data_IF_679377097042
#
_entry.id   IF_679377097042
#
_cell.length_a   1.000
_cell.length_b   1.000
_cell.length_c   1.000
_cell.angle_alpha   90.00
_cell.angle_beta   90.00
_cell.angle_gamma   90.00
#
_symmetry.space_group_name_H-M   'P 1'
#
loop_
_entity.id
_entity.type
_entity.pdbx_description
1 polymer ?
#
# COMPACT_ATOMS: atom_id res chain seq x y z
N UNK A 1 -20.59 14.64 -22.75
CA UNK A 1 -18.92 14.36 -22.92
C UNK A 1 -18.76 13.30 -21.45
N UNK A 2 -19.17 12.41 -21.80
CA UNK A 2 -19.78 11.06 -21.07
C UNK A 2 -19.16 9.66 -22.05
N UNK A 3 -17.94 9.35 -22.06
CA UNK A 3 -17.66 7.89 -23.09
C UNK A 3 -17.16 6.98 -22.13
N UNK A 4 -17.67 5.82 -21.69
CA UNK A 4 -17.88 4.60 -21.43
C UNK A 4 -17.47 4.07 -22.61
N UNK A 5 -16.39 3.09 -22.22
CA UNK A 5 -16.52 1.82 -23.77
C UNK A 5 -16.44 0.99 -23.22
N UNK A 6 -17.90 0.40 -23.89
CA UNK A 6 -18.33 -1.33 -23.75
C UNK A 6 -17.59 -2.21 -24.22
N UNK A 7 -17.88 -3.27 -23.73
CA UNK A 7 -16.63 -4.31 -24.41
C UNK A 7 -18.09 -5.25 -25.35
N UNK A 8 -17.60 -5.52 -26.41
CA UNK A 8 -18.62 -6.16 -27.61
C UNK A 8 -18.45 -7.51 -27.51
N UNK A 9 -19.51 -8.23 -27.23
CA UNK A 9 -19.77 -9.80 -27.84
C UNK A 9 -19.86 -10.02 -29.27
N UNK A 10 -19.21 -10.83 -29.78
CA UNK A 10 -19.00 -11.30 -30.67
C UNK A 10 -20.78 -11.87 -31.72
N UNK A 11 -21.01 -11.07 -32.67
CA UNK A 11 -22.58 -11.91 -32.84
C UNK A 11 -22.81 -13.06 -33.88
N UNK A 12 -23.92 -13.50 -33.60
CA UNK A 12 -24.07 -15.05 -34.82
C UNK A 12 -24.75 -14.49 -36.06
N UNK A 13 -24.62 -15.01 -37.01
CA UNK A 13 -24.68 -14.97 -38.38
C UNK A 13 -25.85 -15.35 -38.95
N UNK A 14 -26.45 -14.39 -39.57
CA UNK A 14 -28.18 -14.82 -39.94
C UNK A 14 -27.49 -15.80 -41.49
N UNK A 15 -28.53 -16.44 -41.24
CA UNK A 15 -28.70 -17.59 -42.37
C UNK A 15 -29.96 -16.77 -43.88
N UNK A 16 -29.72 -16.50 -44.88
CA UNK A 16 -30.75 -16.30 -45.90
C UNK A 16 -30.59 -17.62 -47.25
N UNK A 17 -32.35 -17.82 -47.36
CA UNK A 17 -32.42 -18.22 -48.61
C UNK A 17 -33.15 -17.52 -49.39
N UNK A 18 -32.95 -17.82 -50.59
CA UNK A 18 -34.38 -16.68 -51.51
C UNK A 18 -35.62 -17.19 -51.61
N UNK A 19 -35.76 -15.75 -52.66
CA UNK A 19 -37.25 -15.33 -53.37
C UNK A 19 -36.43 -14.79 -54.85
N UNK A 20 -37.16 -15.40 -55.68
CA UNK A 20 -37.49 -14.75 -57.32
C UNK A 20 -38.62 -14.91 -57.54
N UNK A 21 -39.03 -13.87 -58.71
CA UNK A 21 -37.92 -13.49 -59.88
C UNK A 21 -38.70 -12.10 -60.33
N UNK A 22 -37.76 -11.51 -61.31
CA UNK A 22 -38.66 -10.36 -62.16
C UNK A 22 -37.37 -9.33 -62.97
N UNK A 23 -37.11 -9.66 -64.64
CA UNK A 23 -36.45 -8.90 -65.29
C UNK A 23 -34.81 -8.99 -65.67
N UNK A 24 -35.23 -8.77 -67.30
CA UNK A 24 -34.14 -9.21 -68.39
C UNK A 24 -33.59 -8.17 -68.95
N UNK A 25 -32.39 -8.52 -69.10
CA UNK A 25 -31.58 -8.19 -70.63
C UNK A 25 -29.97 -8.44 -70.31
N UNK A 26 -29.57 -9.18 -71.66
CA UNK A 26 -28.89 -9.71 -72.44
C UNK A 26 -27.33 -9.22 -71.87
N UNK A 27 -25.99 -10.44 -72.27
CA UNK A 27 -24.64 -9.81 -72.41
C UNK A 27 -24.41 -9.80 -73.47
N UNK A 28 -22.93 -9.86 -74.32
CA UNK A 28 -21.89 -10.98 -73.77
C UNK A 28 -20.81 -10.12 -73.31
N UNK A 29 -19.17 -10.31 -72.90
CA UNK A 29 -18.24 -11.33 -73.78
C UNK A 29 -17.34 -11.99 -73.20
N UNK A 30 -16.50 -12.77 -73.60
CA UNK A 30 -15.28 -13.00 -73.43
C UNK A 30 -14.32 -12.96 -75.00
N UNK A 31 -13.19 -13.16 -75.19
CA UNK A 31 -12.17 -14.20 -74.84
C UNK A 31 -11.26 -14.24 -74.16
N UNK A 32 -10.36 -15.82 -74.28
CA UNK A 32 -9.11 -16.22 -73.52
C UNK A 32 -7.95 -15.44 -74.31
N UNK A 33 -6.81 -15.30 -73.71
CA UNK A 33 -5.92 -16.34 -74.20
C UNK A 33 -5.01 -16.76 -73.16
N UNK A 34 -3.91 -17.57 -73.58
CA UNK A 34 -3.15 -18.97 -72.81
C UNK A 34 -1.74 -19.69 -73.64
N UNK A 35 -1.23 -20.28 -73.45
CA UNK A 35 -0.03 -20.24 -72.21
C UNK A 35 1.50 -20.11 -73.01
N UNK A 36 2.70 -20.25 -72.62
CA UNK A 36 3.75 -20.56 -72.60
C UNK A 36 5.03 -20.86 -71.40
N UNK A 37 5.26 -22.35 -71.36
CA UNK A 37 6.30 -22.14 -70.20
C UNK A 37 7.92 -22.13 -70.74
N UNK A 38 8.77 -22.18 -69.84
CA UNK A 38 10.21 -22.92 -69.88
C UNK A 38 10.95 -23.08 -68.75
N UNK A 39 11.70 -24.44 -68.32
CA UNK A 39 12.08 -24.47 -67.56
C UNK A 39 13.61 -25.54 -68.28
N UNK A 40 14.77 -25.91 -68.08
CA UNK A 40 15.72 -26.32 -67.65
C UNK A 40 16.88 -25.69 -66.82
N UNK A 41 17.49 -26.32 -66.81
CA UNK A 41 18.09 -27.81 -65.80
C UNK A 41 19.27 -28.42 -65.46
N UNK A 42 19.89 -28.94 -64.53
CA UNK A 42 21.23 -29.89 -64.37
C UNK A 42 22.09 -29.22 -64.55
N UNK A 43 23.39 -29.63 -62.86
CA UNK A 43 24.69 -30.13 -63.12
C UNK A 43 25.68 -29.16 -62.90
N UNK A 44 26.93 -29.49 -61.58
CA UNK A 44 27.71 -30.83 -61.55
C UNK A 44 28.62 -29.90 -60.99
N UNK A 45 29.71 -30.40 -60.05
CA UNK A 45 29.81 -31.82 -58.62
C UNK A 45 30.59 -31.67 -57.43
N UNK A 46 30.07 -32.37 -56.54
CA UNK A 46 31.40 -33.24 -55.32
C UNK A 46 31.61 -31.89 -54.69
N UNK A 47 32.27 -32.50 -53.03
CA UNK A 47 31.23 -33.89 -52.61
C UNK A 47 32.72 -34.16 -51.12
N UNK A 48 31.99 -35.26 -50.39
CA UNK A 48 32.62 -35.00 -49.37
C UNK A 48 32.44 -34.38 -47.93
N UNK A 49 32.49 -34.60 -46.25
CA UNK A 49 31.85 -36.00 -46.05
C UNK A 49 31.10 -35.57 -44.88
N UNK A 50 30.20 -36.56 -44.60
CA UNK A 50 29.87 -37.20 -43.16
C UNK A 50 28.83 -36.01 -41.70
N UNK A 51 27.37 -35.84 -42.00
CA UNK A 51 26.99 -35.99 -40.59
C UNK A 51 25.77 -35.51 -40.68
N UNK A 52 25.54 -36.99 -40.10
CA UNK A 52 23.50 -36.62 -40.53
C UNK A 52 22.56 -36.33 -39.48
N UNK A 53 21.74 -35.21 -39.76
CA UNK A 53 20.50 -34.86 -38.41
C UNK A 53 18.98 -34.32 -39.48
N UNK A 54 18.57 -35.15 -40.01
CA UNK A 54 17.28 -34.49 -40.51
C UNK A 54 16.42 -33.94 -39.19
N UNK A 55 15.21 -33.06 -39.98
CA UNK A 55 14.75 -32.37 -38.86
C UNK A 55 13.46 -33.60 -38.48
N UNK A 56 13.40 -33.85 -37.32
CA UNK A 56 12.41 -34.44 -36.67
C UNK A 56 10.97 -33.59 -36.67
N UNK A 57 9.97 -34.37 -36.56
CA UNK A 57 8.78 -33.64 -36.92
C UNK A 57 7.97 -34.00 -35.39
N UNK A 58 7.13 -33.63 -35.07
CA UNK A 58 6.43 -33.68 -34.10
C UNK A 58 5.73 -34.96 -33.63
N UNK A 59 6.40 -35.71 -32.57
CA UNK A 59 5.75 -36.88 -32.12
C UNK A 59 4.80 -36.64 -30.51
N UNK A 60 3.14 -36.59 -31.41
CA UNK A 60 2.32 -36.35 -30.39
C UNK A 60 1.75 -37.79 -30.67
N UNK A 61 0.92 -38.25 -30.11
CA UNK A 61 0.11 -39.86 -30.64
C UNK A 61 -0.62 -39.92 -31.17
N UNK A 62 -0.91 -40.85 -31.93
CA UNK A 62 -3.02 -41.15 -32.59
C UNK A 62 -3.16 -41.54 -31.69
N UNK A 63 -3.16 -41.60 -30.70
CA UNK A 63 -3.99 -42.34 -29.36
C UNK A 63 -4.65 -41.47 -28.46
N UNK A 64 -5.94 -41.13 -28.65
CA UNK A 64 -6.92 -40.54 -27.97
C UNK A 64 -7.45 -41.44 -27.09
N UNK A 65 -7.46 -41.37 -25.75
CA UNK A 65 -8.15 -42.38 -24.46
C UNK A 65 -9.81 -41.83 -25.42
N UNK A 66 -10.90 -43.02 -24.95
CA UNK A 66 -12.06 -42.36 -25.42
C UNK A 66 -12.43 -41.32 -24.43
N UNK A 67 -13.67 -40.93 -24.80
CA UNK A 67 -14.60 -39.63 -24.44
C UNK A 67 -15.22 -40.28 -23.16
N UNK A 68 -14.31 -39.32 -21.85
CA UNK A 68 -15.03 -40.16 -20.81
C UNK A 68 -16.17 -39.22 -20.51
N UNK A 69 -17.17 -40.23 -20.56
CA UNK A 69 -18.80 -40.29 -20.01
C UNK A 69 -19.04 -38.99 -19.00
N UNK A 70 -19.35 -37.89 -19.50
CA UNK A 70 -19.23 -36.90 -18.36
C UNK A 70 -20.63 -36.90 -18.15
N UNK A 71 -20.45 -37.93 -16.76
CA UNK A 71 -21.92 -37.69 -15.77
C UNK A 71 -22.48 -36.59 -15.23
N UNK A 72 -23.54 -35.59 -15.87
CA UNK A 72 -23.96 -34.51 -15.77
C UNK A 72 -24.65 -34.64 -13.96
N UNK A 73 -24.06 -33.76 -13.26
CA UNK A 73 -24.30 -33.73 -11.89
C UNK A 73 -26.04 -33.58 -11.71
N UNK A 74 -26.58 -34.31 -10.93
CA UNK A 74 -27.53 -34.29 -10.27
C UNK A 74 -28.34 -33.36 -9.53
N UNK A 75 -29.32 -32.51 -9.99
CA UNK A 75 -30.07 -31.80 -8.65
C UNK A 75 -30.47 -32.46 -7.63
N UNK A 76 -30.39 -31.86 -6.47
CA UNK A 76 -30.19 -32.17 -5.20
C UNK A 76 -31.44 -32.68 -5.01
N UNK A 77 -31.76 -33.82 -4.44
CA UNK A 77 -33.22 -34.67 -4.41
C UNK A 77 -34.31 -34.02 -3.02
N UNK A 78 -35.35 -33.23 -3.61
CA UNK A 78 -36.67 -32.79 -2.94
C UNK A 78 -36.66 -33.41 -1.43
N UNK A 79 -36.52 -32.83 -0.40
CA UNK A 79 -36.35 -33.68 0.95
C UNK A 79 -37.55 -34.24 1.18
N UNK A 80 -37.58 -35.53 1.73
CA UNK A 80 -38.50 -36.56 1.84
C UNK A 80 -38.84 -35.67 3.22
N UNK A 81 -40.23 -35.99 3.35
CA UNK A 81 -41.13 -35.85 4.67
C UNK A 81 -40.64 -36.49 6.01
N UNK A 82 -40.44 -36.46 6.77
CA UNK A 82 -39.96 -37.49 8.00
C UNK A 82 -40.89 -37.99 8.45
N UNK A 83 -40.64 -39.51 8.37
CA UNK A 83 -41.44 -40.73 8.83
C UNK A 83 -41.59 -41.02 10.33
N UNK A 84 -42.72 -40.81 10.94
CA UNK A 84 -42.79 -41.17 12.57
C UNK A 84 -42.37 -41.98 13.13
N UNK A 85 -41.35 -42.06 14.10
CA UNK A 85 -41.08 -42.97 14.97
C UNK A 85 -42.06 -43.92 15.45
N UNK A 86 -41.64 -45.03 15.54
CA UNK A 86 -43.07 -46.36 15.92
C UNK A 86 -42.11 -45.95 17.27
N UNK A 87 -43.41 -46.73 18.72
CA UNK A 87 -42.95 -46.44 20.02
C UNK A 87 -42.38 -47.70 20.34
N UNK A 88 -41.21 -47.08 21.64
CA UNK A 88 -40.73 -48.14 22.57
C UNK A 88 -41.04 -47.79 23.76
N UNK A 89 -41.34 -48.33 24.52
CA UNK A 89 -41.62 -47.88 26.20
C UNK A 89 -40.34 -47.58 27.28
N UNK A 90 -40.66 -46.48 28.04
CA UNK A 90 -38.96 -46.22 29.26
C UNK A 90 -39.50 -45.15 29.93
N UNK A 91 -40.39 -44.40 30.12
CA UNK A 91 -40.13 -43.46 31.44
C UNK A 91 -39.24 -42.24 31.04
N UNK A 92 -38.89 -41.15 32.60
CA UNK A 92 -40.03 -40.26 31.87
C UNK A 92 -39.47 -38.68 31.40
N UNK A 93 -39.89 -37.67 31.08
CA UNK A 93 -39.62 -36.26 31.32
C UNK A 93 -39.78 -35.18 31.49
N UNK A 94 -38.89 -33.95 31.62
CA UNK A 94 -39.21 -32.41 31.98
C UNK A 94 -38.97 -31.68 30.25
N UNK A 95 -39.28 -30.51 30.18
CA UNK A 95 -40.24 -29.69 30.82
C UNK A 95 -39.97 -28.01 29.65
N UNK A 96 -41.40 -27.84 29.64
CA UNK A 96 -41.09 -26.39 28.28
C UNK A 96 -40.41 -25.09 29.33
N UNK A 97 -40.23 -24.13 28.40
CA UNK A 97 -40.04 -23.11 29.29
C UNK A 97 -41.44 -21.94 29.15
N UNK A 98 -40.97 -20.91 29.67
CA UNK A 98 -42.50 -19.78 30.35
C UNK A 98 -42.15 -18.64 29.23
N UNK A 99 -43.62 -18.37 28.90
CA UNK A 99 -43.58 -17.08 28.03
C UNK A 99 -43.50 -15.69 28.90
N UNK A 100 -42.79 -14.76 27.98
CA UNK A 100 -42.53 -13.30 28.84
C UNK A 100 -43.83 -12.49 30.04
N UNK A 101 -43.60 -12.00 30.64
CA UNK A 101 -44.61 -10.92 31.71
C UNK A 101 -44.88 -9.68 30.88
N UNK A 102 -45.92 -8.75 31.28
CA UNK A 102 -46.13 -7.46 30.68
C UNK A 102 -46.63 -6.72 31.91
N UNK A 103 -46.47 -5.55 31.89
CA UNK A 103 -46.78 -4.66 32.68
C UNK A 103 -45.91 -3.68 33.93
N UNK A 104 -46.71 -2.45 34.14
CA UNK A 104 -45.50 -1.25 34.76
C UNK A 104 -45.48 -0.89 35.68
N UNK A 105 -44.64 -0.88 36.46
CA UNK A 105 -44.12 0.11 37.55
C UNK A 105 -44.97 0.07 38.84
N UNK A 106 -44.70 1.15 39.83
CA UNK A 106 -43.74 2.20 40.01
C UNK A 106 -43.46 2.53 41.49
N UNK A 107 -42.07 3.54 41.36
CA UNK A 107 -41.76 3.80 42.92
C UNK A 107 -40.38 3.19 43.87
N UNK A 108 -39.54 4.24 44.15
CA UNK A 108 -38.66 4.02 45.41
C UNK A 108 -37.33 2.97 45.03
N UNK A 109 -35.95 3.27 45.61
CA UNK A 109 -35.65 3.88 46.30
C UNK A 109 -34.28 4.15 47.48
N UNK A 110 -33.33 4.97 47.06
CA UNK A 110 -31.93 5.14 48.17
C UNK A 110 -30.69 3.87 48.32
N UNK A 111 -29.75 4.78 49.05
CA UNK A 111 -28.28 4.41 48.10
C UNK A 111 -27.44 3.79 49.46
N UNK A 112 -26.25 3.04 49.16
CA UNK A 112 -25.22 3.18 49.51
C UNK A 112 -23.79 2.13 48.52
N UNK A 113 -23.04 2.15 47.85
CA UNK A 113 -21.41 2.90 48.36
C UNK A 113 -20.53 1.52 49.04
N UNK A 114 -19.40 1.62 48.88
CA UNK A 114 -18.49 1.42 48.00
C UNK A 114 -16.97 0.52 48.04
N UNK A 115 -15.87 0.04 47.16
CA UNK A 115 -14.85 -0.36 47.65
C UNK A 115 -15.19 -2.13 47.00
N UNK A 116 -14.18 -2.85 46.66
CA UNK A 116 -12.77 -2.57 46.64
C UNK A 116 -11.63 -3.80 46.08
N UNK A 117 -10.51 -3.27 45.50
CA UNK A 117 -9.75 -4.05 45.18
C UNK A 117 -8.63 -4.79 45.97
N UNK A 118 -8.56 -6.21 45.18
CA UNK A 118 -7.70 -7.27 46.36
C UNK A 118 -7.57 -8.79 45.53
N UNK A 119 -6.43 -9.19 45.22
CA UNK A 119 -6.08 -10.30 44.73
C UNK A 119 -5.41 -10.37 46.19
N UNK A 120 -5.54 -12.13 46.38
CA UNK A 120 -3.91 -13.07 46.68
C UNK A 120 -4.64 -14.16 45.54
N UNK A 121 -3.44 -14.94 45.11
CA UNK A 121 -3.11 -16.57 45.01
C UNK A 121 -2.30 -17.14 45.39
N UNK A 122 -2.34 -18.20 46.20
CA UNK A 122 -1.44 -19.09 46.66
C UNK A 122 -0.65 -19.91 45.49
N UNK A 123 0.68 -19.83 46.11
CA UNK A 123 2.10 -20.84 45.67
C UNK A 123 1.27 -22.45 45.60
N UNK A 124 1.98 -23.03 44.15
CA UNK A 124 2.29 -24.09 43.84
C UNK A 124 3.30 -25.11 44.81
N UNK A 125 3.44 -26.44 44.30
CA UNK A 125 4.07 -27.42 45.14
C UNK A 125 3.98 -28.37 44.21
N UNK A 126 5.42 -29.25 44.01
CA UNK A 126 5.23 -30.59 43.08
C UNK A 126 5.13 -31.51 43.15
N UNK A 127 4.44 -32.35 43.01
CA UNK A 127 3.38 -33.89 43.40
C UNK A 127 3.82 -35.07 41.56
N UNK A 128 4.27 -35.85 42.50
CA UNK A 128 4.37 -37.10 41.55
C UNK A 128 3.57 -37.58 40.71
N UNK A 129 3.95 -37.77 39.34
CA UNK A 129 3.14 -38.89 38.54
C UNK A 129 3.48 -40.49 38.36
N UNK A 130 2.63 -41.34 38.46
CA UNK A 130 2.82 -43.09 38.33
C UNK A 130 2.84 -42.90 36.71
N UNK A 131 3.84 -44.26 36.65
CA UNK A 131 4.58 -44.59 35.18
C UNK A 131 2.85 -45.04 34.54
N UNK A 132 2.29 -45.21 33.45
CA UNK A 132 1.48 -45.51 32.73
C UNK A 132 1.06 -47.20 32.60
N UNK A 133 0.28 -47.65 31.85
CA UNK A 133 0.30 -48.56 31.16
C UNK A 133 -0.74 -48.19 29.77
N UNK A 134 -0.43 -48.92 28.67
CA UNK A 134 -0.69 -48.72 27.27
C UNK A 134 -1.98 -49.28 26.72
N UNK A 135 -2.70 -48.09 25.91
CA UNK A 135 -4.03 -49.55 24.95
C UNK A 135 -3.19 -48.65 23.49
N UNK A 136 -3.43 -49.41 22.52
CA UNK A 136 -3.50 -49.02 21.22
C UNK A 136 -5.07 -48.57 20.41
N UNK A 137 -5.15 -47.73 21.12
CA UNK A 137 -5.94 -46.84 20.06
C UNK A 137 -6.14 -46.34 18.90
N UNK A 138 -7.18 -46.65 18.51
CA UNK A 138 -7.33 -45.90 16.64
C UNK A 138 -7.33 -44.53 16.47
N UNK A 139 -6.72 -44.17 15.30
CA UNK A 139 -6.59 -42.64 14.89
C UNK A 139 -8.05 -42.20 14.43
N UNK A 140 -8.18 -41.61 15.25
CA UNK A 140 -9.64 -40.14 14.82
C UNK A 140 -8.87 -38.73 13.90
N UNK A 141 -10.08 -38.79 12.93
CA UNK A 141 -9.05 -37.45 12.28
C UNK A 141 -9.52 -36.34 12.71
N UNK A 142 -8.46 -35.70 12.86
CA UNK A 142 -8.56 -34.23 13.29
C UNK A 142 -9.62 -33.55 13.23
N UNK A 143 -10.40 -33.08 13.86
CA UNK A 143 -11.19 -31.66 13.62
C UNK A 143 -10.84 -30.41 13.83
N UNK A 144 -10.74 -29.69 12.72
CA UNK A 144 -10.47 -28.51 12.92
C UNK A 144 -10.74 -27.71 13.95
N UNK A 145 -10.22 -26.31 14.08
CA UNK A 145 -11.19 -25.90 15.40
C UNK A 145 -12.08 -24.98 14.49
N UNK A 146 -13.61 -25.18 15.47
CA UNK A 146 -14.57 -24.89 15.17
C UNK A 146 -14.74 -23.67 14.76
N UNK A 147 -15.63 -22.77 13.73
CA UNK A 147 -15.41 -21.58 13.35
C UNK A 147 -16.12 -20.69 14.46
N UNK A 148 -15.91 -19.77 15.07
CA UNK A 148 -16.27 -19.20 16.83
C UNK A 148 -18.02 -18.68 16.16
N UNK A 149 -18.67 -19.50 16.53
CA UNK A 149 -20.98 -18.78 16.49
C UNK A 149 -20.66 -17.79 17.48
N UNK A 150 -20.99 -16.32 16.76
CA UNK A 150 -20.88 -15.20 18.14
C UNK A 150 -21.75 -14.97 18.98
N UNK A 151 -21.50 -14.87 20.34
CA UNK A 151 -22.60 -14.35 21.16
C UNK A 151 -23.47 -13.29 20.83
N UNK A 152 -24.51 -13.12 21.85
CA UNK A 152 -25.64 -11.78 21.34
C UNK A 152 -24.94 -10.52 21.41
N UNK A 153 -23.55 -9.99 21.18
CA UNK A 153 -22.80 -8.99 20.97
C UNK A 153 -21.96 -8.95 19.63
N UNK A 154 -22.62 -9.71 18.70
CA UNK A 154 -21.84 -10.16 17.49
C UNK A 154 -21.33 -8.78 17.07
N UNK A 155 -20.19 -8.42 16.55
CA UNK A 155 -19.12 -7.67 16.04
C UNK A 155 -19.65 -7.99 14.49
N UNK A 156 -19.09 -7.13 13.45
CA UNK A 156 -19.42 -7.21 12.42
C UNK A 156 -18.34 -8.87 11.77
N UNK A 157 -18.75 -10.05 10.78
CA UNK A 157 -18.36 -10.80 10.40
C UNK A 157 -16.79 -10.55 10.37
N UNK A 158 -15.72 -11.82 10.38
CA UNK A 158 -14.55 -12.07 10.26
C UNK A 158 -14.35 -11.40 8.42
N UNK A 159 -14.15 -9.91 7.91
CA UNK A 159 -13.72 -9.77 6.76
C UNK A 159 -12.17 -10.72 6.22
N UNK A 160 -12.61 -10.77 5.05
CA UNK A 160 -11.36 -11.81 4.59
C UNK A 160 -10.35 -11.21 4.82
N UNK A 161 -9.10 -12.10 4.85
CA UNK A 161 -8.04 -11.56 5.25
C UNK A 161 -6.98 -12.43 4.49
N UNK A 162 -6.59 -12.36 3.05
CA UNK A 162 -6.16 -12.99 2.27
C UNK A 162 -4.30 -12.87 3.05
N UNK A 163 -4.10 -11.54 2.94
CA UNK A 163 -3.48 -11.98 3.53
C UNK A 163 -2.87 -10.64 5.21
N UNK A 164 -2.03 -9.89 5.38
CA UNK A 164 -1.47 -8.94 7.18
C UNK A 164 -2.84 -7.77 7.68
N UNK A 165 -4.10 -7.79 6.10
CA UNK A 165 -4.79 -6.38 6.28
C UNK A 165 -5.85 -7.05 6.21
N UNK A 166 -7.13 -6.80 6.63
CA UNK A 166 -8.28 -6.74 6.36
C UNK A 166 -8.79 -6.25 5.61
N UNK A 167 -9.66 -6.67 4.23
CA UNK A 167 -10.34 -6.29 2.72
C UNK A 167 -11.80 -5.36 3.67
N UNK A 168 -11.65 -4.14 4.46
CA UNK A 168 -12.57 -3.79 4.59
C UNK A 168 -11.96 -1.91 4.83
N UNK A 169 -12.73 -0.55 4.93
CA UNK A 169 -12.80 0.62 5.81
C UNK A 169 -11.70 0.26 7.43
N UNK A 170 -10.32 1.09 6.70
CA UNK A 170 -9.50 0.74 8.00
C UNK A 170 -9.58 1.83 8.98
N UNK A 171 -8.91 1.19 10.11
CA UNK A 171 -8.96 1.95 11.64
C UNK A 171 -7.40 2.47 11.44
N UNK A 172 -7.50 3.43 12.34
CA UNK A 172 -6.14 3.92 12.79
C UNK A 172 -4.99 3.18 13.06
N UNK A 173 -5.26 2.07 14.03
CA UNK A 173 -4.56 0.64 14.12
C UNK A 173 -3.98 0.01 13.05
N UNK A 174 -5.25 -0.09 12.41
CA UNK A 174 -4.95 -1.37 11.53
C UNK A 174 -3.79 -0.81 10.12
N UNK A 175 -3.78 0.40 10.07
CA UNK A 175 -3.17 1.31 9.33
C UNK A 175 -1.54 0.90 9.89
N UNK A 176 -1.26 1.36 11.11
CA UNK A 176 0.21 0.88 11.49
C UNK A 176 0.51 0.05 11.96
N UNK A 177 -0.73 -1.03 12.49
CA UNK A 177 -0.24 -2.80 12.19
C UNK A 177 -0.10 -3.10 10.79
N UNK A 178 -0.56 -2.64 9.93
CA UNK A 178 -0.66 -3.34 8.61
C UNK A 178 0.33 -2.62 7.91
N UNK A 179 1.13 -1.72 8.60
CA UNK A 179 2.36 -1.24 8.07
C UNK A 179 3.15 -1.73 8.64
N UNK A 180 3.45 -2.03 9.47
CA UNK A 180 4.43 -2.70 10.65
C UNK A 180 4.37 -4.10 10.18
N UNK A 181 3.33 -5.12 10.18
CA UNK A 181 3.31 -6.34 9.82
C UNK A 181 3.34 -6.40 8.43
N UNK A 182 3.43 -5.96 7.39
CA UNK A 182 4.18 -5.61 5.82
C UNK A 182 5.43 -5.89 6.21
N UNK A 183 5.88 -4.63 6.32
CA UNK A 183 7.16 -4.66 6.92
C UNK A 183 7.79 -5.92 7.59
N UNK A 184 7.23 -6.67 8.29
CA UNK A 184 7.92 -8.15 9.02
C UNK A 184 7.77 -8.89 7.70
N UNK A 185 6.50 -9.22 7.54
CA UNK A 185 6.73 -10.31 6.44
C UNK A 185 7.08 -10.25 4.92
N UNK A 186 7.35 -9.26 4.66
CA UNK A 186 8.54 -8.90 3.73
C UNK A 186 10.07 -8.43 3.96
N UNK A 187 10.32 -8.61 5.32
CA UNK A 187 11.30 -7.76 5.48
C UNK A 187 12.56 -7.87 4.58
N UNK A 188 13.14 -8.54 3.76
CA UNK A 188 14.28 -8.70 2.62
C UNK A 188 14.29 -7.96 1.69
N UNK A 189 12.80 -7.85 1.41
CA UNK A 189 12.20 -6.95 0.31
C UNK A 189 12.27 -5.40 0.75
N UNK A 190 11.20 -4.94 1.81
CA UNK A 190 10.73 -3.65 2.29
C UNK A 190 12.17 -3.44 2.68
N UNK A 191 13.29 -4.05 3.77
CA UNK A 191 14.64 -3.01 4.02
C UNK A 191 15.34 -3.29 2.71
N UNK A 192 15.61 -4.02 2.18
CA UNK A 192 16.72 -4.15 0.76
C UNK A 192 16.09 -2.75 -0.15
N UNK A 193 14.91 -2.53 -0.26
CA UNK A 193 14.30 -1.12 -1.02
C UNK A 193 14.95 0.21 -0.47
N UNK A 194 14.17 0.26 1.38
CA UNK A 194 14.66 1.20 1.53
C UNK A 194 16.34 1.62 2.65
N UNK A 195 17.16 0.66 2.58
CA UNK A 195 18.26 0.49 2.62
C UNK A 195 19.17 1.42 1.75
N UNK A 196 18.40 0.68 -0.05
CA UNK A 196 18.75 1.74 -0.74
C UNK A 196 18.73 2.84 -1.40
N UNK A 197 17.08 3.31 -0.93
CA UNK A 197 16.72 4.95 -0.79
C UNK A 197 17.86 5.64 0.32
N UNK A 198 17.76 5.11 1.72
CA UNK A 198 18.58 5.61 2.52
C UNK A 198 20.24 5.74 2.33
N UNK A 199 20.73 5.18 2.01
CA UNK A 199 21.75 5.11 1.63
C UNK A 199 21.98 5.98 0.50
N UNK A 200 21.40 6.01 -0.32
CA UNK A 200 21.64 7.16 -1.44
C UNK A 200 21.14 8.81 -1.43
N UNK A 201 20.19 8.73 -0.22
CA UNK A 201 19.84 9.82 -0.05
C UNK A 201 21.16 10.55 1.32
N UNK A 202 21.49 9.87 2.00
CA UNK A 202 22.68 9.94 2.90
C UNK A 202 23.46 10.13 2.36
N UNK A 203 24.24 10.12 0.99
CA UNK A 203 25.48 9.98 0.48
C UNK A 203 25.14 12.08 0.06
N UNK A 204 24.08 12.01 -0.59
CA UNK A 204 23.44 13.22 -1.67
C UNK A 204 23.46 14.28 -0.13
N UNK A 205 23.01 14.13 1.18
CA UNK A 205 22.94 14.45 2.69
C UNK A 205 24.49 15.33 2.86
N UNK A 206 25.19 14.55 2.88
CA UNK A 206 26.77 14.41 3.38
C UNK A 206 27.48 14.91 2.65
N UNK A 207 27.68 14.73 1.35
CA UNK A 207 27.78 15.30 -0.26
C UNK A 207 27.38 17.10 0.17
N UNK A 208 25.91 17.16 0.53
CA UNK A 208 25.83 18.64 0.57
C UNK A 208 26.31 19.01 1.54
N UNK A 209 26.25 18.88 3.02
CA UNK A 209 27.03 19.25 3.84
C UNK A 209 28.71 19.80 3.94
N UNK A 210 28.95 18.62 3.75
CA UNK A 210 30.67 18.61 3.60
C UNK A 210 31.20 19.58 2.05
N UNK A 211 29.87 19.71 1.33
CA UNK A 211 31.19 20.75 -0.17
C UNK A 211 30.03 22.14 -0.08
N UNK A 212 28.95 22.40 0.44
CA UNK A 212 28.32 23.39 0.30
C UNK A 212 27.89 24.33 1.80
N UNK A 213 27.57 23.54 3.03
CA UNK A 213 26.88 24.25 3.91
C UNK A 213 27.44 24.44 5.05
N UNK A 214 29.16 24.39 5.02
CA UNK A 214 30.31 24.23 5.73
C UNK A 214 30.74 25.58 6.44
N UNK A 215 29.70 26.27 6.19
CA UNK A 215 29.89 28.15 6.48
C UNK A 215 28.42 28.26 7.75
N UNK A 216 28.30 27.88 9.01
CA UNK A 216 27.99 28.20 10.21
C UNK A 216 28.42 29.15 10.92
N UNK A 217 29.58 29.53 10.84
CA UNK A 217 30.66 30.46 11.52
C UNK A 217 30.48 31.56 12.17
N UNK A 218 28.75 31.96 11.85
CA UNK A 218 28.92 33.24 12.12
C UNK A 218 27.59 33.28 12.97
N UNK A 219 26.70 32.17 13.39
CA UNK A 219 25.46 32.21 14.55
C UNK A 219 26.40 32.38 15.94
N UNK A 220 27.68 31.89 16.27
CA UNK A 220 28.28 31.96 17.33
C UNK A 220 29.00 33.20 17.96
N UNK A 221 28.96 33.79 17.11
CA UNK A 221 29.36 35.70 17.38
C UNK A 221 28.38 36.70 18.57
N UNK A 222 28.93 36.46 19.74
CA UNK A 222 28.07 37.10 20.87
C UNK A 222 27.91 38.34 20.59
N UNK A 223 28.86 39.20 19.69
CA UNK A 223 29.27 40.60 19.17
C UNK A 223 28.21 41.45 17.89
N UNK A 224 27.96 39.69 17.16
CA UNK A 224 26.96 40.24 15.96
C UNK A 224 25.96 40.83 16.13
N UNK A 225 25.80 41.98 14.59
CA UNK A 225 24.99 42.68 14.77
C UNK A 225 23.26 41.94 14.50
N UNK A 226 21.96 42.35 14.99
CA UNK A 226 21.33 42.14 14.13
C UNK A 226 20.70 41.20 12.85
N UNK A 227 21.63 42.20 12.08
CA UNK A 227 21.42 41.84 10.61
C UNK A 227 22.60 40.86 10.25
N UNK A 228 23.93 40.73 10.94
CA UNK A 228 24.17 39.63 10.68
C UNK A 228 23.57 38.18 10.82
N UNK A 229 22.86 38.12 12.39
CA UNK A 229 22.29 37.01 13.09
C UNK A 229 20.97 37.01 11.90
N UNK A 230 20.75 37.99 11.37
CA UNK A 230 19.53 37.87 10.41
C UNK A 230 19.76 37.05 9.37
N UNK A 231 20.75 37.56 8.71
CA UNK A 231 21.80 37.05 7.61
C UNK A 231 22.09 35.51 7.38
N UNK A 232 22.86 35.36 8.94
CA UNK A 232 23.14 33.76 8.76
C UNK A 232 22.40 32.73 9.41
N UNK A 233 21.29 32.97 9.91
CA UNK A 233 19.83 32.55 10.13
C UNK A 233 19.34 32.60 8.24
N UNK A 234 18.99 33.41 7.83
CA UNK A 234 18.56 33.50 6.45
C UNK A 234 19.32 32.30 5.47
N UNK A 235 20.68 32.40 5.62
CA UNK A 235 21.07 31.28 5.20
C UNK A 235 21.95 29.85 5.43
N UNK A 236 21.58 29.82 6.87
CA UNK A 236 20.64 28.42 8.03
C UNK A 236 19.44 28.31 7.59
N UNK A 237 18.36 28.52 6.93
CA UNK A 237 17.58 28.40 6.35
C UNK A 237 17.45 27.42 5.64
N UNK A 238 18.04 28.30 4.51
CA UNK A 238 18.23 28.11 2.82
C UNK A 238 19.06 26.50 3.01
N UNK A 239 20.04 26.50 3.73
CA UNK A 239 20.85 25.28 3.65
C UNK A 239 19.97 24.13 4.01
N UNK A 240 18.81 24.63 5.54
CA UNK A 240 18.28 23.34 6.08
C UNK A 240 17.48 23.39 4.60
N UNK A 241 16.97 23.84 4.17
CA UNK A 241 15.61 23.85 2.82
C UNK A 241 16.05 22.49 1.97
N UNK A 242 17.54 22.73 1.55
CA UNK A 242 18.30 21.70 0.51
C UNK A 242 17.66 20.85 1.11
N UNK A 243 18.15 20.76 2.62
CA UNK A 243 18.36 19.27 3.61
C UNK A 243 16.94 18.30 3.29
N UNK A 244 15.86 19.51 3.56
CA UNK A 244 14.59 18.44 3.63
C UNK A 244 13.84 18.56 2.43
N UNK A 245 14.28 19.04 1.24
CA UNK A 245 13.92 18.54 -0.27
C UNK A 245 14.55 17.26 -0.26
N UNK A 246 16.20 16.97 -0.52
CA UNK A 246 16.49 15.76 -0.67
C UNK A 246 15.79 14.16 0.20
N UNK A 247 15.60 15.03 1.72
CA UNK A 247 14.50 14.01 2.53
C UNK A 247 13.31 13.89 1.83
N UNK A 248 12.43 14.71 1.29
CA UNK A 248 11.31 14.87 0.69
C UNK A 248 11.44 13.63 -0.39
N UNK A 249 12.26 14.52 -1.55
CA UNK A 249 12.25 13.18 -2.12
C UNK A 249 12.80 11.95 -1.72
N UNK A 250 13.21 11.65 -0.88
CA UNK A 250 13.49 10.47 -0.65
C UNK A 250 12.70 9.58 0.39
N UNK A 251 11.49 10.12 1.22
CA UNK A 251 10.84 9.94 1.26
C UNK A 251 9.37 9.28 0.23
N UNK A 252 9.25 10.59 -1.01
CA UNK A 252 8.06 9.87 -1.91
C UNK A 252 8.90 9.15 -2.40
N UNK A 253 10.31 9.04 -3.06
CA UNK A 253 10.49 7.82 -3.87
C UNK A 253 10.07 6.50 -2.89
N UNK A 254 10.61 6.32 -1.60
CA UNK A 254 10.36 5.12 -1.00
C UNK A 254 9.04 4.59 -0.66
N UNK A 255 7.57 5.86 -0.90
CA UNK A 255 6.28 5.42 -0.55
C UNK A 255 6.07 4.53 -2.28
N UNK A 256 6.72 5.39 -3.06
CA UNK A 256 6.42 4.70 -4.44
C UNK A 256 7.15 3.48 -4.81
N UNK A 257 8.16 3.54 -4.32
CA UNK A 257 8.87 2.31 -4.51
C UNK A 257 8.35 0.85 -3.52
N UNK A 258 8.10 1.23 -2.55
CA UNK A 258 7.17 0.62 -1.37
C UNK A 258 5.22 0.28 -1.82
N UNK A 259 5.30 0.80 -2.73
CA UNK A 259 3.84 0.89 -2.55
C UNK A 259 3.16 -0.82 -3.25
N UNK A 260 4.03 -1.06 -4.28
CA UNK A 260 3.76 -2.62 -4.91
C UNK A 260 4.18 -3.61 -4.02
N UNK A 261 4.80 -3.58 -2.85
CA UNK A 261 5.01 -4.47 -1.57
C UNK A 261 3.91 -4.52 -0.88
N UNK A 262 3.04 -3.19 -0.59
CA UNK A 262 2.00 -3.34 0.37
C UNK A 262 0.67 -4.03 -0.06
N UNK A 263 0.74 -3.48 -1.80
CA UNK A 263 -0.64 -4.02 -2.34
C UNK A 263 -0.18 -5.33 -2.80
N UNK A 264 1.04 -6.08 -2.78
CA UNK A 264 0.91 -7.44 -2.62
C UNK A 264 0.85 -8.44 -1.44
N UNK A 265 1.21 -7.60 0.02
CA UNK A 265 0.96 -8.09 1.00
C UNK A 265 -0.60 -8.07 1.75
N UNK A 266 -1.17 -7.29 1.36
CA UNK A 266 -3.03 -7.14 1.60
C UNK A 266 -3.45 -8.27 0.75
N UNK A 267 -2.82 -8.77 -0.42
CA UNK A 267 -3.37 -9.85 -1.48
C UNK A 267 -2.80 -11.16 -1.03
N UNK A 268 -1.98 -11.25 0.13
CA UNK A 268 -1.21 -12.60 0.88
C UNK A 268 -0.19 -13.16 -0.52
N UNK A 269 0.07 -12.29 -1.16
CA UNK A 269 1.30 -12.74 -2.42
C UNK A 269 2.31 -12.63 -1.81
N UNK A 270 3.79 -13.25 -1.92
CA UNK A 270 5.32 -13.34 -1.84
C UNK A 270 5.72 -11.92 -2.96
N UNK A 271 6.42 -11.38 -2.45
CA UNK A 271 6.99 -10.49 -3.20
C UNK A 271 8.69 -10.01 -3.48
N UNK A 272 9.36 -10.26 -4.36
CA UNK A 272 10.96 -10.26 -3.97
C UNK A 272 10.99 -8.85 -4.65
N UNK A 273 12.61 -8.29 -4.73
CA UNK A 273 12.85 -6.55 -4.73
C UNK A 273 12.91 -6.73 -6.18
N UNK A 274 13.49 -7.75 -7.06
CA UNK A 274 13.74 -8.03 -8.46
C UNK A 274 12.22 -8.41 -8.86
N UNK A 275 11.20 -8.30 -8.75
CA UNK A 275 9.91 -8.68 -8.95
C UNK A 275 9.53 -6.98 -9.14
N UNK A 276 9.63 -5.92 -8.02
CA UNK A 276 9.33 -4.97 -8.07
C UNK A 276 10.12 -4.05 -8.67
N UNK A 277 11.44 -4.31 -8.74
CA UNK A 277 12.31 -3.25 -9.93
C UNK A 277 11.80 -3.73 -11.15
N UNK A 278 11.21 -4.90 -12.05
CA UNK A 278 11.11 -5.76 -13.19
C UNK A 278 9.76 -4.19 -13.68
N UNK A 279 8.12 -4.58 -12.06
CA UNK A 279 7.10 -4.06 -11.63
C UNK A 279 7.55 -2.00 -12.61
N UNK A 280 8.14 -1.83 -11.74
CA UNK A 280 8.89 -0.22 -11.37
C UNK A 280 9.58 0.61 -12.61
N UNK A 281 10.43 -0.57 -13.18
CA UNK A 281 11.73 -0.06 -14.56
C UNK A 281 10.64 0.86 -15.32
N UNK A 282 9.89 0.63 -15.92
CA UNK A 282 8.87 1.03 -17.27
C UNK A 282 8.25 2.62 -16.57
N UNK A 283 8.41 2.66 -15.17
CA UNK A 283 7.20 3.49 -14.76
C UNK A 283 8.45 4.59 -13.98
N UNK A 284 9.58 4.30 -13.62
CA UNK A 284 10.65 4.97 -13.17
C UNK A 284 10.85 6.60 -13.47
N UNK A 285 10.77 7.04 -15.34
CA UNK A 285 10.70 8.56 -15.40
C UNK A 285 9.45 9.21 -14.96
N UNK A 286 8.42 8.52 -15.16
CA UNK A 286 7.23 9.40 -14.30
C UNK A 286 7.34 9.37 -13.16
N UNK A 287 8.17 8.26 -11.97
CA UNK A 287 8.08 8.36 -10.85
C UNK A 287 8.81 9.43 -10.45
N UNK A 288 10.35 9.44 -11.28
CA UNK A 288 11.53 10.85 -10.84
C UNK A 288 10.73 12.02 -11.03
N UNK A 289 10.17 12.18 -12.50
CA UNK A 289 8.96 13.27 -12.30
C UNK A 289 8.00 13.66 -11.58
N UNK A 290 7.65 12.81 -10.77
CA UNK A 290 6.37 13.36 -9.74
C UNK A 290 7.34 13.07 -8.40
N UNK A 291 8.22 12.10 -8.14
CA UNK A 291 8.83 12.84 -6.48
C UNK A 291 9.42 14.08 -6.50
N UNK A 292 10.09 14.76 -7.91
CA UNK A 292 10.60 15.87 -7.88
C UNK A 292 9.57 17.05 -8.17
N UNK A 293 8.15 16.89 -8.95
CA UNK A 293 7.50 17.87 -8.92
C UNK A 293 6.78 18.12 -7.64
N UNK A 294 6.40 17.22 -6.61
CA UNK A 294 6.06 17.60 -5.35
C UNK A 294 6.41 18.04 -4.48
N UNK A 295 8.14 17.93 -4.01
CA UNK A 295 8.41 19.06 -2.90
C UNK A 295 9.16 20.50 -4.42
N UNK A 296 8.94 20.41 -5.63
CA UNK A 296 9.01 21.39 -6.03
C UNK A 296 7.63 22.61 -6.03
N UNK A 297 6.68 21.71 -5.98
CA UNK A 297 5.34 22.40 -5.84
C UNK A 297 5.41 23.46 -4.16
N UNK A 298 5.95 22.52 -3.45
CA UNK A 298 5.80 22.73 -2.05
C UNK A 298 7.21 24.16 -1.79
N UNK A 299 8.29 24.44 -2.79
CA UNK A 299 9.12 25.20 -3.07
C UNK A 299 8.90 26.33 -3.86
N UNK A 300 8.15 26.48 -4.64
CA UNK A 300 7.63 27.27 -5.36
C UNK A 300 6.04 28.12 -4.39
N UNK A 301 5.58 27.32 -3.81
CA UNK A 301 4.78 27.91 -2.72
C UNK A 301 5.33 28.76 -1.58
N UNK A 302 6.59 28.26 -1.02
CA UNK A 302 6.95 28.56 -0.24
C UNK A 302 7.75 30.25 -0.05
N UNK A 303 8.78 29.95 -1.64
CA UNK A 303 9.36 31.01 -2.16
C UNK A 303 8.22 32.36 -2.78
N UNK A 304 7.39 32.06 -3.33
CA UNK A 304 6.11 32.63 -3.53
C UNK A 304 5.78 33.89 -2.28
N UNK A 305 5.28 32.79 -1.06
CA UNK A 305 5.16 33.09 0.30
C UNK A 305 6.41 34.44 0.55
N UNK A 306 7.71 34.09 0.55
CA UNK A 306 8.79 34.71 1.14
C UNK A 306 9.36 35.64 0.36
N UNK A 307 8.99 35.46 -0.91
CA UNK A 307 9.61 36.72 -2.20
C UNK A 307 9.21 38.27 -1.98
N UNK A 308 8.08 38.65 -1.41
CA UNK A 308 7.39 39.75 -0.72
C UNK A 308 8.68 40.35 0.46
N UNK A 309 8.92 39.86 1.29
CA UNK A 309 10.20 39.99 2.19
C UNK A 309 11.58 40.05 1.95
N UNK A 310 11.55 39.46 0.98
CA UNK A 310 13.09 39.30 -0.09
C UNK A 310 13.50 40.49 -0.84
N UNK A 311 12.04 41.18 -1.24
CA UNK A 311 12.44 42.04 -1.90
C UNK A 311 12.57 43.56 -1.23
N UNK A 312 12.01 43.50 -0.07
CA UNK A 312 11.80 44.30 1.08
C UNK A 312 12.63 44.57 1.98
N UNK A 313 13.96 43.36 1.67
CA UNK A 313 15.17 43.50 2.37
C UNK A 313 16.60 43.90 1.55
N UNK A 314 15.99 43.73 0.17
CA UNK A 314 17.01 44.03 -0.70
C UNK A 314 16.51 45.43 -1.16
N UNK A 315 15.27 45.94 -0.92
CA UNK A 315 15.40 47.30 -0.97
C UNK A 315 15.55 48.35 0.01
N UNK A 316 16.54 47.44 1.09
CA UNK A 316 17.08 48.06 1.88
C UNK A 316 16.95 48.28 3.79
N UNK A 317 15.14 47.59 3.89
CA UNK A 317 14.64 47.23 5.01
C UNK A 317 14.91 45.99 5.71
N UNK A 318 16.11 45.18 5.73
CA UNK A 318 16.53 44.16 6.40
C UNK A 318 15.82 43.25 6.92
N UNK A 319 14.99 44.46 8.37
CA UNK A 319 14.32 43.76 9.50
C UNK A 319 12.92 43.77 9.00
N UNK A 320 12.25 44.50 8.15
CA UNK A 320 10.80 44.88 7.87
C UNK A 320 11.01 43.52 6.84
N UNK A 321 11.90 43.41 5.72
CA UNK A 321 11.61 42.69 5.00
C UNK A 321 11.85 41.03 5.68
N UNK A 322 12.94 40.50 6.43
CA UNK A 322 13.03 39.55 7.14
C UNK A 322 11.79 39.22 7.75
N UNK A 323 11.23 40.16 8.90
CA UNK A 323 9.73 39.76 9.58
C UNK A 323 8.75 39.35 7.99
N UNK A 324 8.51 40.41 7.06
CA UNK A 324 7.93 40.06 5.87
C UNK A 324 7.76 38.28 5.52
N UNK A 325 9.01 38.44 5.12
CA UNK A 325 9.50 36.89 5.28
C UNK A 325 9.43 36.01 5.79
N UNK A 326 9.04 36.26 6.64
CA UNK A 326 8.78 35.25 8.03
C UNK A 326 7.58 34.70 8.02
N UNK A 327 6.57 36.11 8.27
CA UNK A 327 5.08 36.18 7.90
C UNK A 327 4.42 35.48 6.89
N UNK A 328 5.11 35.80 5.81
CA UNK A 328 5.02 34.98 4.08
C UNK A 328 4.78 33.60 3.72
N UNK A 329 6.33 33.43 4.62
CA UNK A 329 7.02 32.07 4.66
C UNK A 329 5.86 30.87 5.71
N UNK A 330 5.35 31.62 6.33
CA UNK A 330 4.42 30.89 7.71
C UNK A 330 3.34 30.71 7.08
N UNK A 331 2.89 31.95 6.45
CA UNK A 331 1.37 31.13 5.64
C UNK A 331 1.54 30.57 4.50
N UNK A 332 2.40 30.85 3.81
CA UNK A 332 2.94 29.59 2.67
C UNK A 332 3.07 27.82 3.07
N UNK A 333 3.96 27.68 4.39
CA UNK A 333 3.90 26.65 5.51
C UNK A 333 2.38 25.76 5.32
N UNK A 334 1.45 26.36 5.85
CA UNK A 334 0.15 26.41 5.81
C UNK A 334 -0.29 25.57 4.59
N UNK A 335 -0.08 26.94 3.77
CA UNK A 335 -0.95 26.07 2.18
C UNK A 335 -0.22 24.98 1.57
N UNK A 336 1.32 25.11 1.57
CA UNK A 336 2.11 23.66 1.44
C UNK A 336 1.92 22.73 1.84
N UNK A 337 1.67 22.61 3.30
CA UNK A 337 0.98 21.71 3.79
C UNK A 337 -0.30 21.42 3.15
N UNK A 338 -0.99 22.06 2.72
CA UNK A 338 -2.20 21.78 2.47
C UNK A 338 -2.23 21.21 1.16
N UNK A 339 -1.31 21.41 0.23
CA UNK A 339 -1.53 21.13 -1.21
C UNK A 339 -0.82 19.92 -1.25
N UNK A 340 0.70 19.41 -0.57
CA UNK A 340 0.96 18.60 -0.18
C UNK A 340 0.32 17.12 0.53
N UNK A 341 -0.49 17.42 1.48
CA UNK A 341 -1.61 16.76 1.80
C UNK A 341 -2.63 16.31 0.69
N UNK A 342 -3.40 17.51 -0.02
CA UNK A 342 -4.04 16.81 -1.13
C UNK A 342 -3.48 15.91 -2.37
N UNK A 343 -1.79 16.01 -2.93
CA UNK A 343 -1.60 15.08 -3.36
C UNK A 343 -0.46 14.08 -2.94
N UNK A 344 -0.21 13.89 -1.73
CA UNK A 344 0.78 12.45 -1.08
C UNK A 344 -0.25 11.44 -1.46
N UNK A 345 -0.97 11.11 -1.54
CA UNK A 345 -1.25 10.00 -2.62
C UNK A 345 -1.13 9.75 -3.78
N UNK A 346 -0.76 10.92 -4.64
CA UNK A 346 -0.02 10.60 -5.88
C UNK A 346 0.54 9.64 -6.00
N UNK A 347 1.76 9.59 -5.11
CA UNK A 347 2.84 8.16 -5.17
C UNK A 347 2.37 6.72 -5.50
N UNK A 348 1.43 6.85 -4.34
CA UNK A 348 0.83 5.05 -4.54
C UNK A 348 -0.29 5.08 -5.62
N UNK A 349 -1.11 5.70 -6.09
CA UNK A 349 -1.89 6.06 -7.36
C UNK A 349 -0.89 5.73 -8.81
N UNK A 350 -0.19 6.44 -8.77
CA UNK A 350 0.79 6.54 -10.10
C UNK A 350 1.49 4.80 -9.78
N UNK A 351 2.15 4.84 -8.94
CA UNK A 351 2.89 3.01 -9.03
C UNK A 351 1.72 2.03 -9.31
N UNK A 352 0.37 1.80 -8.79
CA UNK A 352 -0.46 1.27 -8.74
C UNK A 352 -1.10 1.16 -10.23
N UNK A 353 -1.57 2.29 -10.44
CA UNK A 353 -2.62 2.87 -11.64
C UNK A 353 -1.83 2.74 -12.81
N UNK A 354 -0.10 2.99 -12.71
CA UNK A 354 0.38 2.99 -13.97
C UNK A 354 0.07 3.98 -14.81
N UNK A 355 -0.36 4.98 -13.92
CA UNK A 355 -0.81 6.83 -14.96
C UNK A 355 0.38 7.35 -15.35
N UNK A 356 -0.36 8.53 -16.15
CA UNK A 356 0.59 9.93 -16.14
C UNK A 356 0.59 10.26 -15.12
N UNK A 357 1.71 11.36 -14.08
CA UNK A 357 2.07 12.23 -13.39
C UNK A 357 0.16 13.15 -12.99
N UNK A 358 -0.50 13.78 -13.89
CA UNK A 358 -1.58 14.71 -14.29
C UNK A 358 -2.60 14.05 -13.56
N UNK A 359 -2.79 12.50 -14.14
CA UNK A 359 -3.73 11.82 -13.76
C UNK A 359 -3.55 11.08 -12.84
N UNK A 360 -2.33 11.10 -11.72
CA UNK A 360 -2.25 10.61 -10.32
C UNK A 360 -2.46 11.71 -9.43
N UNK A 361 -2.10 13.01 -9.56
CA UNK A 361 -2.22 13.92 -8.99
C UNK A 361 -3.70 13.86 -8.72
N UNK A 362 -4.33 14.46 -10.03
CA UNK A 362 -6.54 14.28 -10.37
C UNK A 362 -6.64 13.47 -9.37
N UNK A 363 -5.83 11.97 -9.26
CA UNK A 363 -6.63 10.35 -8.39
C UNK A 363 -6.51 11.43 -6.99
N UNK A 364 -4.92 11.13 -6.63
CA UNK A 364 -4.75 12.04 -5.80
C UNK A 364 -6.30 12.93 -4.83
N UNK A 365 -6.18 14.29 -5.50
CA UNK A 365 -6.79 15.50 -5.29
C UNK A 365 -8.13 15.45 -5.04
N UNK A 366 -8.81 13.68 -5.87
CA UNK A 366 -9.84 13.21 -5.64
C UNK A 366 -10.58 12.42 -4.06
N UNK A 367 -9.24 11.68 -4.18
CA UNK A 367 -9.64 10.60 -3.07
C UNK A 367 -9.32 11.18 -1.18
N UNK A 368 -8.55 12.48 -1.29
CA UNK A 368 -8.28 13.13 -0.18
C UNK A 368 -9.41 13.97 0.02
N UNK A 369 -10.02 14.08 -1.52
CA UNK A 369 -11.39 15.36 -0.59
C UNK A 369 -12.14 14.91 0.36
N UNK A 370 -12.97 16.14 1.07
CA UNK A 370 -13.93 15.46 1.77
C UNK A 370 -13.34 14.36 3.27
N UNK A 371 -11.91 14.27 3.07
CA UNK A 371 -10.98 13.09 4.12
C UNK A 371 -9.00 13.83 4.49
N UNK A 372 -9.32 15.20 4.30
CA UNK A 372 -7.91 15.57 4.10
C UNK A 372 -7.60 15.57 5.54
N UNK A 373 -8.33 15.99 6.74
CA UNK A 373 -8.03 15.62 8.40
C UNK A 373 -7.20 14.70 8.39
N UNK A 374 -8.03 13.36 8.22
CA UNK A 374 -7.65 12.54 8.51
C UNK A 374 -6.51 11.79 7.43
N UNK A 375 -6.32 12.02 6.56
CA UNK A 375 -4.96 12.00 5.92
C UNK A 375 -4.08 12.75 6.29
N UNK A 376 -4.10 14.04 6.29
CA UNK A 376 -2.98 14.88 7.40
C UNK A 376 -2.63 13.82 9.18
N UNK A 377 -3.48 14.01 9.74
CA UNK A 377 -3.69 13.33 11.18
C UNK A 377 -2.53 12.01 11.06
N UNK A 378 -3.05 10.98 10.56
CA UNK A 378 -2.45 9.61 10.56
C UNK A 378 -1.32 10.15 9.95
N UNK A 379 -0.81 10.55 8.55
CA UNK A 379 0.52 10.71 8.14
C UNK A 379 1.50 11.24 9.32
N UNK A 380 0.88 12.66 9.81
CA UNK A 380 1.54 13.37 11.49
C UNK A 380 2.03 12.65 12.27
N UNK A 381 1.25 11.77 12.28
CA UNK A 381 1.51 10.90 13.64
C UNK A 381 2.49 9.19 13.21
N UNK A 382 2.43 9.34 11.45
CA UNK A 382 3.05 8.52 11.22
C UNK A 382 4.67 8.84 10.92
N UNK A 383 4.86 10.23 10.75
CA UNK A 383 5.89 11.20 10.68
C UNK A 383 6.89 11.44 11.92
N UNK A 384 5.47 11.88 13.27
CA UNK A 384 5.90 11.81 14.41
C UNK A 384 6.25 10.49 15.35
N UNK A 385 5.57 9.18 15.32
CA UNK A 385 6.87 7.63 15.28
C UNK A 385 7.95 7.37 14.81
N UNK A 386 7.56 7.94 13.42
CA UNK A 386 9.14 7.72 12.34
C UNK A 386 10.08 8.51 13.08
N UNK A 387 9.81 9.72 13.29
CA UNK A 387 10.87 11.05 14.17
C UNK A 387 11.38 10.50 15.66
N UNK A 388 10.72 9.87 15.89
CA UNK A 388 11.08 9.13 17.46
C UNK A 388 11.90 7.86 17.02
N UNK A 389 11.46 7.25 16.34
CA UNK A 389 12.26 5.87 15.90
C UNK A 389 13.80 6.15 15.16
N UNK A 390 14.00 7.02 14.66
CA UNK A 390 14.98 7.86 13.74
C UNK A 390 15.86 8.72 15.09
N UNK A 391 15.36 9.42 15.62
CA UNK A 391 16.34 10.17 16.87
C UNK A 391 17.04 9.33 17.62
N UNK A 392 15.62 8.71 18.55
CA UNK A 392 16.18 7.16 19.31
C UNK A 392 17.83 6.28 18.35
N UNK A 393 17.42 6.03 17.20
CA UNK A 393 18.74 5.36 16.19
C UNK A 393 19.51 5.82 16.06
N UNK A 394 20.01 7.48 15.76
CA UNK A 394 20.55 8.27 15.16
C UNK A 394 21.15 8.79 16.31
N UNK A 395 21.13 9.37 17.49
CA UNK A 395 21.56 10.27 18.85
C UNK A 395 22.90 9.51 19.21
N UNK A 396 22.61 7.77 19.51
CA UNK A 396 24.04 7.40 19.88
C UNK A 396 25.01 7.44 18.31
N UNK A 397 24.75 7.65 17.30
CA UNK A 397 25.53 8.18 16.18
C UNK A 397 26.34 9.21 16.04
N UNK A 398 25.31 10.25 16.32
CA UNK A 398 25.56 11.49 16.53
C UNK A 398 26.40 11.82 17.97
N UNK A 399 26.36 10.95 19.11
CA UNK A 399 27.59 11.16 20.38
C UNK A 399 28.45 11.05 19.79
N UNK A 400 28.76 9.56 19.35
CA UNK A 400 29.32 8.77 19.09
C UNK A 400 30.49 9.63 18.39
N UNK A 401 30.28 10.51 17.13
CA UNK A 401 30.56 11.11 16.18
C UNK A 401 30.93 12.78 16.72
N UNK A 402 30.44 13.60 17.81
CA UNK A 402 31.24 14.20 18.55
C UNK A 402 32.28 14.01 19.46
N UNK A 403 32.34 12.46 19.87
CA UNK A 403 33.48 12.18 21.27
C UNK A 403 34.44 11.55 20.02
N UNK A 404 34.44 11.15 18.92
CA UNK A 404 35.68 10.69 18.11
C UNK A 404 36.07 11.60 17.09
N UNK A 405 35.41 13.00 17.30
CA UNK A 405 35.70 14.43 16.34
C UNK A 405 36.75 15.16 17.51
N UNK A 406 36.71 14.87 18.39
CA UNK A 406 37.05 16.07 20.03
C UNK A 406 35.93 17.44 20.03
N UNK A 407 34.81 17.50 19.45
CA UNK A 407 33.90 18.19 19.27
C UNK A 407 32.72 18.17 21.01
N UNK A 408 33.20 16.70 21.27
CA UNK A 408 32.44 16.55 22.64
C UNK A 408 30.93 16.58 22.64
N UNK A 409 30.27 16.47 23.32
CA UNK A 409 28.95 16.25 23.88
C UNK A 409 28.22 18.17 23.95
N UNK A 410 28.78 19.12 24.51
CA UNK A 410 28.45 20.36 24.30
C UNK A 410 28.28 21.27 23.24
N UNK A 411 29.48 20.96 22.14
CA UNK A 411 29.29 22.04 21.14
C UNK A 411 28.20 21.46 20.32
N UNK A 412 27.61 19.95 20.28
CA UNK A 412 26.68 19.57 19.67
C UNK A 412 25.26 19.92 20.41
N UNK A 413 25.45 20.22 21.51
CA UNK A 413 23.85 20.62 22.10
C UNK A 413 23.98 22.36 22.04
N UNK A 414 25.10 22.85 21.87
CA UNK A 414 25.18 24.55 21.69
C UNK A 414 25.11 24.68 20.43
N UNK A 415 24.86 23.80 19.25
CA UNK A 415 25.07 24.48 17.91
C UNK A 415 26.55 24.24 17.23
N UNK A 416 27.41 24.39 17.89
CA UNK A 416 29.29 24.73 17.18
C UNK A 416 29.51 23.74 17.43
N UNK A 417 29.51 22.41 17.13
CA UNK A 417 30.36 21.24 16.82
C UNK A 417 30.43 21.34 15.08
N UNK A 418 31.92 21.17 15.15
CA UNK A 418 32.70 21.19 13.54
C UNK A 418 32.17 19.99 12.97
N UNK A 419 31.38 19.77 11.75
CA UNK A 419 30.46 19.42 10.82
C UNK A 419 31.33 18.57 9.90
N UNK A 420 33.18 18.62 10.24
CA UNK A 420 33.98 18.08 9.67
C UNK A 420 33.45 16.91 8.86
N UNK A 421 34.35 16.31 7.74
CA UNK A 421 34.02 14.93 7.28
C UNK A 421 33.62 13.43 8.08
N UNK A 422 34.71 13.47 8.76
CA UNK A 422 34.61 12.75 10.25
C UNK A 422 33.39 12.26 10.92
N UNK A 423 32.66 13.65 11.66
CA UNK A 423 31.92 13.68 12.27
C UNK A 423 30.51 13.44 11.11
N UNK A 424 30.66 13.90 9.86
CA UNK A 424 29.01 13.65 8.84
C UNK A 424 29.25 11.58 8.52
N UNK A 425 30.03 11.22 8.27
CA UNK A 425 30.21 9.92 8.28
C UNK A 425 29.77 9.09 8.93
N UNK A 426 30.16 8.98 10.57
CA UNK A 426 29.96 9.12 11.31
C UNK A 426 28.37 8.75 12.08
N UNK A 427 27.90 10.09 11.97
CA UNK A 427 26.66 10.55 12.22
C UNK A 427 25.38 10.05 10.94
N UNK A 428 26.24 9.78 9.54
CA UNK A 428 25.10 9.56 8.77
C UNK A 428 25.27 7.80 8.57
N UNK A 429 26.14 7.36 9.27
CA UNK A 429 25.91 5.97 9.20
C UNK A 429 24.26 5.74 10.42
N UNK A 430 24.58 6.19 11.32
CA UNK A 430 23.21 6.79 11.83
C UNK A 430 21.91 6.88 11.52
N UNK A 431 21.75 7.72 10.56
CA UNK A 431 21.08 8.72 9.15
C UNK A 431 20.74 7.30 8.42
N UNK A 432 21.49 6.88 7.86
CA UNK A 432 21.15 5.19 7.03
C UNK A 432 20.58 4.41 8.00
N UNK A 433 20.44 3.89 8.64
CA UNK A 433 19.88 2.94 9.70
C UNK A 433 18.42 3.14 10.20
N UNK A 434 18.67 4.86 10.56
CA UNK A 434 17.47 5.45 11.02
C UNK A 434 16.16 5.28 9.56
N UNK A 435 17.01 5.99 8.54
CA UNK A 435 16.13 6.00 7.27
C UNK A 435 15.58 4.81 6.75
N UNK A 436 16.62 3.68 6.90
CA UNK A 436 16.36 2.41 6.42
C UNK A 436 15.23 1.74 7.03
N UNK A 437 15.14 1.92 8.47
CA UNK A 437 13.68 1.36 9.09
C UNK A 437 12.65 2.12 9.55
N UNK A 438 12.64 3.57 9.14
CA UNK A 438 11.65 4.39 9.15
C UNK A 438 10.69 5.12 7.84
N UNK A 439 11.54 4.70 6.97
CA UNK A 439 11.03 5.15 5.66
C UNK A 439 10.36 3.43 5.11
N UNK A 440 10.19 2.46 5.38
CA UNK A 440 9.06 1.77 5.19
C UNK A 440 7.75 1.80 6.05
N UNK A 441 8.07 2.29 7.17
CA UNK A 441 6.71 2.71 8.01
C UNK A 441 5.69 4.26 7.54
N UNK A 442 6.32 4.58 7.07
CA UNK A 442 5.58 6.18 6.43
C UNK A 442 4.83 6.10 5.13
N UNK A 443 6.41 4.99 4.18
CA UNK A 443 5.67 4.70 3.45
C UNK A 443 4.33 3.65 2.69
N UNK A 444 4.73 2.55 4.13
CA UNK A 444 3.79 1.91 4.37
C UNK A 444 2.23 2.16 4.68
N UNK A 445 2.35 3.43 6.26
CA UNK A 445 1.13 3.65 6.22
C UNK A 445 0.44 4.89 5.30
N UNK A 446 1.28 5.25 4.27
CA UNK A 446 0.70 6.54 3.11
C UNK A 446 0.12 5.04 1.87
N UNK A 447 0.98 4.12 1.81
CA UNK A 447 0.45 3.05 0.89
C UNK A 447 -1.04 3.05 1.63
N UNK A 448 -1.33 1.79 2.77
CA UNK A 448 -2.66 1.63 2.60
C UNK A 448 -3.52 2.69 3.02
N UNK A 449 -3.27 3.78 3.68
CA UNK A 449 -4.22 5.39 3.34
C UNK A 449 -4.91 5.88 2.22
N UNK A 450 -3.89 5.41 0.69
CA UNK A 450 -4.69 5.35 -0.52
C UNK A 450 -5.80 3.86 -0.30
N UNK A 451 -5.47 2.61 -0.29
CA UNK A 451 -6.06 1.41 -0.45
C UNK A 451 -7.46 1.59 0.48
N UNK A 452 -7.12 2.33 1.56
CA UNK A 452 -8.19 2.62 2.78
C UNK A 452 -9.17 3.35 1.86
N UNK A 453 -8.52 4.79 1.47
CA UNK A 453 -9.76 5.55 0.88
C UNK A 453 -10.20 5.33 -0.81
N UNK A 454 -9.62 4.34 -1.55
CA UNK A 454 -10.21 3.50 -2.28
C UNK A 454 -11.54 3.00 -2.29
N UNK A 455 -11.31 1.67 -0.97
CA UNK A 455 -12.28 1.10 -0.76
C UNK A 455 -13.31 1.87 -0.23
N UNK A 456 -13.35 3.15 0.37
CA UNK A 456 -14.40 3.87 1.32
C UNK A 456 -15.09 4.79 0.01
N UNK A 457 -14.49 5.37 -1.11
CA UNK A 457 -14.56 6.17 -2.23
C UNK A 457 -14.90 5.39 -3.56
N UNK A 458 -14.76 4.40 -3.54
CA UNK A 458 -15.08 3.69 -5.31
C UNK A 458 -15.78 2.12 -4.59
N UNK A 459 -15.89 1.64 -3.72
CA UNK A 459 -17.10 0.73 -3.05
C UNK A 459 -16.70 -0.62 -3.56
N UNK A 460 -15.31 -0.65 -3.52
CA UNK A 460 -14.70 -1.57 -3.79
C UNK A 460 -15.19 -2.97 -2.96
N UNK A 461 -15.45 -2.62 -1.73
CA UNK A 461 -16.25 -3.97 -1.01
C UNK A 461 -18.11 -4.51 -1.45
N UNK A 462 -18.51 -3.38 -2.12
CA UNK A 462 -19.58 -4.07 -2.57
C UNK A 462 -19.24 -4.93 -3.80
N UNK A 463 -18.39 -4.72 -4.60
CA UNK A 463 -17.43 -5.71 -5.89
C UNK A 463 -17.13 -6.47 -5.24
N UNK A 464 -16.23 -6.73 -4.11
CA UNK A 464 -15.81 -7.89 -2.90
C UNK A 464 -17.02 -8.52 -2.47
N UNK A 465 -18.06 -7.96 -1.61
CA UNK A 465 -19.01 -8.78 -1.26
C UNK A 465 -20.16 -9.58 -2.48
N UNK A 466 -20.50 -8.73 -3.53
CA UNK A 466 -20.73 -9.97 -4.98
C UNK A 466 -19.75 -10.90 -5.25
N UNK A 467 -18.61 -10.67 -5.63
CA UNK A 467 -17.91 -11.75 -5.88
C UNK A 467 -17.49 -12.59 -4.79
N UNK A 468 -17.78 -12.28 -3.56
CA UNK A 468 -17.83 -13.61 -2.37
C UNK A 468 -19.58 -14.09 -2.17
N UNK A 469 -19.99 -13.94 -3.48
CA UNK A 469 -21.66 -14.59 -3.04
C UNK A 469 -22.28 -13.93 -2.22
N UNK A 470 -22.37 -12.66 -1.68
CA UNK A 470 -23.32 -12.04 -0.56
C UNK A 470 -24.46 -11.51 -1.48
N UNK A 471 -24.89 -12.06 -2.01
CA UNK A 471 -26.37 -11.78 -2.81
C UNK A 471 -27.13 -11.49 -1.20
N UNK A 472 -27.68 -10.16 -1.65
CA UNK A 472 -28.63 -10.04 -0.67
C UNK A 472 -29.83 -11.17 -0.69
N UNK A 473 -30.86 -11.67 0.22
CA UNK A 473 -31.69 -11.95 0.01
C UNK A 473 -32.61 -11.20 -0.85
N UNK A 474 -33.00 -11.70 -2.01
CA UNK A 474 -33.97 -11.10 -2.92
C UNK A 474 -35.30 -10.37 -2.12
N UNK A 475 -36.56 -9.59 -2.61
CA UNK A 475 -37.28 -9.35 -1.80
C UNK A 475 -38.15 -10.35 -1.85
N UNK A 476 -38.77 -10.93 -0.19
CA UNK A 476 -39.79 -12.46 -0.26
C UNK A 476 -40.16 -12.03 -1.31
N UNK A 477 -41.65 -13.38 -1.64
CA UNK A 477 -42.29 -13.76 -2.48
C UNK A 477 -43.98 -12.78 -1.51
N UNK A 478 -44.38 -11.75 -1.96
CA UNK A 478 -45.47 -10.89 -1.14
C UNK A 478 -46.22 -12.14 -1.11
N UNK A 479 -47.10 -12.47 0.50
CA UNK A 479 -48.10 -13.20 0.32
C UNK A 479 -49.55 -13.23 -0.01
N UNK A 480 -50.04 -13.10 -1.20
CA UNK A 480 -51.43 -13.40 -1.48
C UNK A 480 -52.16 -12.10 -2.50
N UNK A 481 -52.81 -12.97 -3.67
CA UNK A 481 -53.10 -12.88 -4.42
C UNK A 481 -54.56 -13.84 -5.09
#
# INVERSE_FOLDING_TARGET
MTDTPGWASPGSAPSDEPDTPGGAAQPPEQPSEQPSDRIPDQGDQGGRDGADRAPQSSKWSEEQPPAGQWTAPQPPAAPQAPQAPQAGPGYPGWGTPPPPPTGPGPYGGGPAAPGGWGTPGPTGGPGYGPPGHGDPGYGHPGYGPPGGWGGPWGGPPPAAKPGVIPLRPLGLGEILDGAVATMRTHWRTVLGISLAVAVVTEIVVVLLQGLYLDNTAVLDDPSATPEETLRAAGGSLLNSSVVLLVTAVAAIAATALLTPVMSRSVLGRPVTAGEVARDIRPQLPRLCGLTLLLPLIGAAIIGVGTLPGILVALGGSTAGGAALAALGGMAASVLATWVLVRFSLAPPALALEKQSVRKALGRSAKLVNGSWWRVFGIQLLARVIAGVVGSVIAVPFTVLAGVLTGNGLGNFLDGTADLGWSFLMISGIGGVIGSALTLPLTAGVTSLLYIDLRIRREALDLELARAAGVERPGPGPTPGS
#
